data_IF_841771309466
#
_entry.id   IF_841771309466
#
_cell.length_a   1.000
_cell.length_b   1.000
_cell.length_c   1.000
_cell.angle_alpha   90.00
_cell.angle_beta   90.00
_cell.angle_gamma   90.00
#
_symmetry.space_group_name_H-M   'P 1'
#
loop_
_entity.id
_entity.type
_entity.pdbx_description
1 polymer ?
#
# COMPACT_ATOMS: atom_id res chain seq x y z
N UNK A 1 12.94 30.45 -19.75
CA UNK A 1 11.78 29.43 -20.29
C UNK A 1 11.46 28.34 -19.54
N UNK A 2 12.50 27.62 -19.30
CA UNK A 2 12.77 26.59 -18.58
C UNK A 2 11.96 26.29 -17.17
N UNK A 3 12.60 27.52 -16.08
CA UNK A 3 11.67 27.62 -14.65
C UNK A 3 10.37 27.97 -15.14
N UNK A 4 9.95 28.65 -16.81
CA UNK A 4 8.50 28.63 -16.49
C UNK A 4 7.82 27.66 -16.84
N UNK A 5 8.45 26.84 -17.27
CA UNK A 5 7.61 25.76 -17.68
C UNK A 5 7.43 24.64 -16.77
N UNK A 6 8.59 24.49 -15.77
CA UNK A 6 8.11 23.74 -14.53
C UNK A 6 7.89 24.27 -13.55
N UNK A 7 7.41 25.35 -13.39
CA UNK A 7 6.43 26.41 -12.81
C UNK A 7 5.21 25.64 -12.99
N UNK A 8 4.83 26.11 -14.54
CA UNK A 8 3.47 25.64 -14.98
C UNK A 8 2.94 24.42 -14.67
N UNK A 9 4.25 23.13 -14.59
CA UNK A 9 3.64 21.47 -14.45
C UNK A 9 3.53 21.55 -12.94
N UNK A 10 4.05 22.46 -12.05
CA UNK A 10 3.97 22.44 -10.27
C UNK A 10 2.38 22.76 -10.25
N UNK A 11 2.28 24.10 -10.83
CA UNK A 11 0.56 24.34 -10.36
C UNK A 11 -0.35 23.62 -11.25
N UNK A 12 -0.46 22.68 -12.15
CA UNK A 12 -1.82 22.43 -12.48
C UNK A 12 -2.01 20.65 -11.45
N UNK A 13 -3.13 20.37 -11.19
CA UNK A 13 -3.22 19.29 -10.98
C UNK A 13 -2.59 18.11 -11.61
N UNK A 14 -1.37 17.38 -11.12
CA UNK A 14 -1.00 16.27 -11.87
C UNK A 14 -0.20 15.32 -11.09
N UNK A 15 0.23 13.81 -11.64
CA UNK A 15 0.57 13.10 -10.73
C UNK A 15 1.99 13.18 -10.00
N UNK A 16 2.81 13.97 -10.92
CA UNK A 16 3.89 14.81 -10.15
C UNK A 16 3.79 15.65 -9.01
N UNK A 17 2.58 16.75 -8.56
CA UNK A 17 2.27 17.32 -7.87
C UNK A 17 1.87 16.28 -6.62
N UNK A 18 1.15 15.43 -6.92
CA UNK A 18 0.95 14.70 -5.92
C UNK A 18 1.89 13.57 -5.38
N UNK A 19 2.88 12.85 -6.16
CA UNK A 19 3.76 11.98 -5.40
C UNK A 19 4.48 13.53 -4.26
N UNK A 20 5.23 15.04 -4.93
CA UNK A 20 5.53 15.52 -3.97
C UNK A 20 4.89 15.43 -2.34
N UNK A 21 3.58 15.69 -2.60
CA UNK A 21 1.98 15.82 -1.60
C UNK A 21 2.57 14.80 -0.96
N UNK A 22 2.43 12.95 -1.17
CA UNK A 22 3.23 12.21 -0.73
C UNK A 22 3.96 11.65 0.15
N UNK A 23 5.19 12.61 -0.34
CA UNK A 23 7.06 12.68 0.56
C UNK A 23 6.80 13.76 1.04
N UNK A 24 6.39 15.06 1.01
CA UNK A 24 5.83 16.15 1.71
C UNK A 24 5.45 16.08 3.17
N UNK A 25 4.27 15.41 3.04
CA UNK A 25 3.41 14.70 3.93
C UNK A 25 3.39 13.71 4.85
N UNK A 26 4.75 12.82 4.58
CA UNK A 26 5.12 12.02 4.87
C UNK A 26 4.27 10.43 4.86
N UNK A 27 3.53 10.81 4.09
CA UNK A 27 2.37 9.52 4.00
C UNK A 27 3.12 8.39 3.29
N UNK A 28 3.83 8.71 2.22
CA UNK A 28 4.75 7.58 1.22
C UNK A 28 5.69 7.26 2.50
N UNK A 29 6.49 7.31 3.70
CA UNK A 29 7.19 6.81 4.80
C UNK A 29 6.47 6.56 5.54
N UNK A 30 5.19 6.96 5.98
CA UNK A 30 4.40 5.92 6.63
C UNK A 30 4.30 4.47 6.29
N UNK A 31 3.51 4.61 5.03
CA UNK A 31 3.19 3.34 4.24
C UNK A 31 3.81 2.85 3.90
N UNK A 32 5.76 3.19 3.87
CA UNK A 32 6.49 1.73 3.53
C UNK A 32 7.15 1.38 5.19
N UNK A 33 6.66 1.98 5.73
CA UNK A 33 6.96 1.27 7.01
C UNK A 33 5.82 0.20 7.21
N UNK A 34 4.89 0.42 6.84
CA UNK A 34 3.67 -0.53 7.29
C UNK A 34 3.96 -1.70 6.25
N UNK A 35 4.47 -1.40 5.35
CA UNK A 35 4.71 -2.26 4.51
C UNK A 35 6.13 -3.73 4.77
N UNK A 36 6.85 -2.66 5.63
CA UNK A 36 7.89 -3.48 5.77
C UNK A 36 7.89 -3.89 7.19
N UNK A 37 7.04 -3.17 8.31
CA UNK A 37 6.57 -4.28 9.44
C UNK A 37 5.41 -5.91 8.59
N UNK A 38 4.51 -5.15 7.52
CA UNK A 38 3.59 -6.27 6.99
C UNK A 38 4.56 -7.65 6.72
N UNK A 39 6.10 -7.23 5.72
CA UNK A 39 6.96 -8.05 5.19
C UNK A 39 7.43 -9.04 7.06
N UNK A 40 8.08 -8.46 7.31
CA UNK A 40 8.87 -8.92 8.28
C UNK A 40 7.91 -9.47 9.69
N UNK A 41 6.53 -9.61 9.40
CA UNK A 41 5.29 -10.38 9.96
C UNK A 41 4.89 -11.85 9.17
N UNK A 42 5.11 -11.52 7.71
CA UNK A 42 5.16 -13.11 6.73
C UNK A 42 5.93 -13.46 6.88
N UNK A 43 7.43 -12.86 6.69
CA UNK A 43 8.17 -14.23 7.06
C UNK A 43 8.58 -14.94 8.32
N UNK A 44 7.85 -14.17 9.03
CA UNK A 44 7.65 -14.92 10.63
C UNK A 44 6.49 -16.11 10.56
N UNK A 45 5.77 -16.33 9.30
CA UNK A 45 4.22 -16.96 9.55
C UNK A 45 4.56 -18.09 9.31
N UNK A 46 3.85 -19.24 9.78
CA UNK A 46 4.18 -20.87 9.33
C UNK A 46 3.40 -21.34 8.05
N UNK A 47 2.07 -20.83 8.58
CA UNK A 47 0.66 -21.50 7.68
C UNK A 47 -0.18 -20.51 7.36
N UNK A 48 -0.61 -20.20 8.81
CA UNK A 48 -1.59 -18.98 8.43
C UNK A 48 -1.65 -17.63 8.98
N UNK A 49 -1.86 -16.66 8.41
CA UNK A 49 -0.84 -15.46 8.43
C UNK A 49 -2.12 -14.88 8.61
N UNK A 50 -2.15 -13.65 9.78
CA UNK A 50 -3.22 -12.10 9.85
C UNK A 50 -2.38 -11.17 9.95
N UNK A 51 -2.35 -10.13 8.98
CA UNK A 51 -1.58 -9.10 9.09
C UNK A 51 -2.56 -7.69 9.05
N UNK A 52 -2.07 -6.55 9.88
CA UNK A 52 -3.14 -5.36 10.18
C UNK A 52 -3.34 -4.62 8.60
N UNK A 53 -4.17 -3.68 8.42
CA UNK A 53 -4.68 -3.27 7.75
C UNK A 53 -3.85 -1.87 7.14
N UNK A 54 -3.44 -1.48 5.74
CA UNK A 54 -2.84 -0.56 5.74
C UNK A 54 -3.74 0.68 6.42
N UNK A 55 -3.31 1.67 6.80
CA UNK A 55 -3.51 3.21 7.24
C UNK A 55 -3.26 4.27 6.54
N UNK A 56 -1.95 3.94 6.57
CA UNK A 56 -1.21 5.06 5.45
C UNK A 56 -1.12 4.66 3.66
N UNK A 57 -2.39 5.85 2.97
CA UNK A 57 -2.48 5.38 1.55
C UNK A 57 -2.37 6.59 0.76
N UNK A 58 -0.72 6.54 0.44
CA UNK A 58 -0.48 7.64 -0.28
C UNK A 58 -1.21 7.43 -1.77
N UNK A 59 -2.02 8.70 -2.64
CA UNK A 59 -2.27 8.52 -3.42
C UNK A 59 -1.73 7.88 -4.75
N UNK A 60 -0.17 7.73 -4.80
CA UNK A 60 0.93 7.87 -5.98
C UNK A 60 1.42 6.33 -5.36
N UNK A 61 1.00 5.43 -4.90
CA UNK A 61 1.90 4.10 -4.41
C UNK A 61 0.46 2.99 -4.22
N UNK A 62 -0.09 3.69 -3.07
CA UNK A 62 -1.60 2.51 -2.82
C UNK A 62 -2.65 2.18 -4.11
N UNK A 63 -2.95 1.58 -4.59
CA UNK A 63 -4.35 0.92 -5.23
C UNK A 63 -5.37 0.23 -4.55
N UNK A 64 -4.84 -0.61 -3.81
CA UNK A 64 -5.64 -1.36 -2.63
C UNK A 64 -4.90 -2.25 -1.83
N UNK A 65 -5.74 -2.83 -0.53
CA UNK A 65 -5.33 -3.27 0.24
C UNK A 65 -5.25 -5.34 0.00
N UNK A 66 -5.35 -6.04 1.16
CA UNK A 66 -5.65 -7.48 0.92
C UNK A 66 -7.59 -7.22 1.11
N UNK A 67 -8.11 -8.02 0.51
CA UNK A 67 -9.22 -8.35 0.56
C UNK A 67 -9.51 -8.97 1.76
N UNK A 68 -11.18 -8.55 2.48
CA UNK A 68 -11.62 -9.05 3.57
C UNK A 68 -11.74 -10.34 4.21
N UNK A 69 -12.72 -10.71 2.76
CA UNK A 69 -13.51 -11.90 2.23
C UNK A 69 -12.96 -12.53 1.25
N UNK A 70 -13.50 -14.09 1.64
CA UNK A 70 -12.59 -15.06 -0.34
C UNK A 70 -13.30 -14.41 -1.20
N UNK A 71 -14.86 -14.06 -1.10
CA UNK A 71 -15.64 -13.60 -2.18
C UNK A 71 -15.80 -12.31 -2.95
N UNK A 72 -14.37 -11.44 -2.33
CA UNK A 72 -13.70 -9.96 -2.98
C UNK A 72 -13.32 -10.21 -4.37
N UNK A 73 -13.41 -9.26 -5.17
CA UNK A 73 -12.73 -9.56 -6.57
C UNK A 73 -11.54 -8.98 -6.42
N UNK A 74 -10.84 -8.87 -5.37
CA UNK A 74 -9.34 -8.41 -4.78
C UNK A 74 -8.52 -9.94 -4.33
N UNK A 75 -9.24 -10.65 -3.64
CA UNK A 75 -8.80 -11.49 -2.74
C UNK A 75 -7.68 -12.35 -3.83
N UNK A 76 -7.74 -12.69 -4.92
CA UNK A 76 -6.60 -13.08 -5.79
C UNK A 76 -5.12 -12.54 -5.26
N UNK A 77 -4.93 -11.08 -4.86
CA UNK A 77 -3.72 -10.54 -4.13
C UNK A 77 -3.45 -11.07 -2.72
N UNK A 78 -4.30 -11.93 -2.16
CA UNK A 78 -4.19 -12.54 -0.77
C UNK A 78 -3.64 -13.67 -0.98
N UNK A 79 -3.75 -14.87 -2.20
CA UNK A 79 -3.52 -15.53 -2.49
C UNK A 79 -2.06 -15.53 -2.80
N UNK A 80 -1.70 -14.40 -4.23
CA UNK A 80 -0.52 -14.56 -4.62
C UNK A 80 0.48 -14.04 -3.53
N UNK A 81 0.16 -13.04 -2.28
CA UNK A 81 0.97 -12.78 -1.37
C UNK A 81 1.44 -13.99 -0.27
N UNK A 82 0.30 -15.15 -0.10
CA UNK A 82 0.43 -16.02 0.29
C UNK A 82 1.24 -17.04 -0.29
N UNK A 83 1.19 -17.26 -1.59
CA UNK A 83 2.11 -18.30 -2.42
C UNK A 83 3.32 -17.44 -2.19
N UNK A 84 3.93 -16.50 -2.38
CA UNK A 84 5.30 -15.73 -2.39
C UNK A 84 5.90 -16.22 -1.13
N UNK A 85 5.14 -16.40 0.04
CA UNK A 85 5.99 -16.42 1.02
C UNK A 85 5.39 -17.56 1.59
N UNK A 86 5.55 -18.98 0.49
CA UNK A 86 4.62 -20.01 1.10
C UNK A 86 3.81 -20.41 2.06
N UNK A 87 2.55 -18.95 2.20
CA UNK A 87 1.59 -19.62 2.92
C UNK A 87 0.37 -19.85 2.30
N UNK A 88 -0.98 -20.58 3.39
CA UNK A 88 -2.09 -20.08 3.27
C UNK A 88 -2.99 -18.64 2.58
N UNK A 89 -3.73 -18.09 1.56
CA UNK A 89 -4.39 -16.97 1.56
C UNK A 89 -3.98 -15.80 2.45
N UNK A 90 -3.35 -15.03 2.83
CA UNK A 90 -2.99 -14.47 3.42
C UNK A 90 -4.37 -13.21 4.04
N UNK A 91 -4.42 -13.52 5.30
CA UNK A 91 -5.52 -12.64 5.69
C UNK A 91 -5.12 -11.03 7.04
N UNK A 92 -6.01 -10.21 6.06
CA UNK A 92 -6.22 -8.75 6.43
C UNK A 92 -7.16 -8.54 7.94
N UNK A 93 -6.69 -7.69 9.16
CA UNK A 93 -7.67 -7.84 10.19
C UNK A 93 -8.64 -7.05 9.60
N UNK A 94 -10.08 -6.85 9.62
CA UNK A 94 -11.15 -6.08 9.78
C UNK A 94 -10.95 -4.94 10.50
N UNK A 95 -11.36 -3.57 9.51
CA UNK A 95 -10.80 -2.31 10.22
C UNK A 95 -11.46 -2.56 11.51
N UNK A 96 -11.56 -1.65 12.57
CA UNK A 96 -12.70 -1.70 13.87
C UNK A 96 -12.76 -0.58 13.63
N UNK A 97 -13.36 0.36 12.71
CA UNK A 97 -13.97 1.82 13.32
C UNK A 97 -13.74 2.28 14.57
#
# INVERSE_FOLDING_TARGET
>A
MVFVVLAILIVKPNNIRKVYYDLLSGSAYRYNTEMNQRYNLLEKCNSECVVPPIKNRPFTLFAYDLAVKPSDEIYWYNKHLGDYFGLEPVKVKKQSN
#
